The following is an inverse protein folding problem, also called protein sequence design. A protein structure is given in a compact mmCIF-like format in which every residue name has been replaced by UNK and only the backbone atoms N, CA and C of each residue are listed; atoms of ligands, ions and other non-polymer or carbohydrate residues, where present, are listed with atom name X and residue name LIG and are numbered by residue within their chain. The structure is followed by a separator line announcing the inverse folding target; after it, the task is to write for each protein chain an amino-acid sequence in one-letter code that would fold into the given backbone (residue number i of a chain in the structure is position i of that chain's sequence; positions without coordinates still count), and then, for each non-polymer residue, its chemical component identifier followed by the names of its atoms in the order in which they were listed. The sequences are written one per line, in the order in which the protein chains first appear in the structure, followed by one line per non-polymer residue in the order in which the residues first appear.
data_IF_183927424316
#
_entry.id   IF_183927424316
#
_cell.length_a   1.000
_cell.length_b   1.000
_cell.length_c   1.000
_cell.angle_alpha   90.00
_cell.angle_beta   90.00
_cell.angle_gamma   90.00
#
_symmetry.space_group_name_H-M   'P 1'
#
loop_
_entity.id
_entity.type
_entity.pdbx_description
1 polymer ?
#
# COMPACT_ATOMS: atom_id res chain seq x y z
N UNK A 1 -3.73 21.64 -12.45
CA UNK A 1 -4.45 20.51 -13.24
C UNK A 1 -5.25 20.03 -12.28
N UNK A 2 -6.75 19.69 -12.25
CA UNK A 2 -7.19 18.57 -11.09
C UNK A 2 -6.80 17.46 -11.01
N UNK A 3 -6.64 16.71 -9.86
CA UNK A 3 -6.96 15.40 -10.02
C UNK A 3 -7.83 14.63 -10.97
N UNK A 4 -7.42 14.08 -11.37
CA UNK A 4 -8.71 12.87 -12.31
C UNK A 4 -8.64 11.70 -11.57
N UNK A 5 -9.84 10.86 -11.18
CA UNK A 5 -9.20 9.28 -10.85
C UNK A 5 -10.40 8.91 -11.23
N UNK A 6 -10.09 7.47 -11.82
CA UNK A 6 -11.53 6.78 -11.72
C UNK A 6 -12.36 6.03 -11.00
N UNK A 7 -13.53 5.92 -11.05
CA UNK A 7 -14.56 5.77 -9.72
C UNK A 7 -15.10 4.52 -10.24
N UNK A 8 -14.90 3.67 -9.67
CA UNK A 8 -15.47 1.99 -10.33
C UNK A 8 -16.95 2.40 -10.06
N UNK A 9 -17.35 3.07 -9.18
CA UNK A 9 -19.01 3.43 -8.73
C UNK A 9 -19.49 3.89 -10.51
N UNK A 10 -18.90 4.53 -10.80
CA UNK A 10 -19.57 5.12 -12.41
C UNK A 10 -18.84 4.90 -13.04
N UNK A 11 -17.68 4.04 -13.25
CA UNK A 11 -17.36 3.62 -14.08
C UNK A 11 -16.48 4.26 -14.82
N UNK A 12 -16.26 5.58 -14.66
CA UNK A 12 -15.40 7.29 -15.14
C UNK A 12 -14.40 7.57 -14.26
N UNK A 13 -14.05 8.36 -15.55
CA UNK A 13 -12.82 9.12 -14.60
C UNK A 13 -13.29 10.51 -14.59
N UNK A 14 -13.32 10.93 -13.35
CA UNK A 14 -14.05 12.37 -12.75
C UNK A 14 -12.61 13.04 -12.18
N UNK A 15 -13.01 14.48 -12.41
CA UNK A 15 -12.36 15.29 -11.56
C UNK A 15 -12.90 15.12 -9.78
N UNK A 16 -11.60 15.09 -9.11
CA UNK A 16 -11.65 14.59 -7.54
C UNK A 16 -11.59 16.60 -7.22
N UNK A 17 -12.71 16.39 -5.87
CA UNK A 17 -13.14 17.32 -5.15
C UNK A 17 -12.95 17.20 -3.73
N UNK A 18 -12.23 17.41 -2.95
CA UNK A 18 -12.70 16.93 -1.49
C UNK A 18 -14.02 16.83 -0.51
N UNK A 19 -14.53 16.44 -0.09
CA UNK A 19 -16.11 16.48 1.02
C UNK A 19 -15.54 17.82 1.71
N UNK A 20 -14.56 18.22 1.95
CA UNK A 20 -14.23 19.40 3.09
C UNK A 20 -14.59 20.56 2.15
N UNK A 21 -15.21 21.53 2.75
CA UNK A 21 -15.77 22.77 2.22
C UNK A 21 -14.18 23.80 1.97
N UNK A 22 -13.79 23.37 2.85
CA UNK A 22 -11.99 24.46 2.54
C UNK A 22 -11.39 23.89 1.04
N UNK A 23 -11.56 22.42 0.61
CA UNK A 23 -11.22 21.86 -0.35
C UNK A 23 -9.62 21.34 -0.37
N UNK A 24 -9.41 21.40 1.30
CA UNK A 24 -8.19 21.32 1.64
C UNK A 24 -8.12 19.27 2.21
N UNK A 25 -8.61 18.83 2.80
CA UNK A 25 -8.71 17.60 4.14
C UNK A 25 -9.78 16.59 2.54
N UNK A 26 -8.77 15.19 3.11
CA UNK A 26 -9.33 14.37 2.23
C UNK A 26 -9.39 12.86 3.18
N UNK A 27 -10.29 12.57 3.16
CA UNK A 27 -11.07 11.09 3.93
C UNK A 27 -10.88 9.95 2.99
N UNK A 28 -9.83 9.59 3.46
CA UNK A 28 -9.28 8.09 2.77
C UNK A 28 -9.46 7.21 3.87
N UNK A 29 -10.51 5.74 3.09
CA UNK A 29 -10.45 4.14 3.71
C UNK A 29 -9.87 3.03 3.07
N UNK A 30 -8.71 2.70 3.85
CA UNK A 30 -8.19 1.15 2.99
C UNK A 30 -8.10 0.05 3.33
N UNK A 31 -8.35 -0.88 3.14
CA UNK A 31 -8.79 -2.06 3.72
C UNK A 31 -8.04 -2.86 3.55
N UNK A 32 -7.23 -3.14 4.96
CA UNK A 32 -6.28 -3.77 5.41
C UNK A 32 -6.52 -4.79 5.59
N UNK A 33 -5.26 -5.75 6.17
CA UNK A 33 -4.87 -7.68 6.45
C UNK A 33 -6.09 -8.07 7.09
N UNK A 34 -6.04 -9.47 6.69
CA UNK A 34 -7.03 -10.20 7.83
C UNK A 34 -5.59 -10.91 8.20
N UNK A 35 -5.37 -10.78 9.49
CA UNK A 35 -3.80 -10.72 10.25
C UNK A 35 -3.80 -12.21 10.37
N UNK A 36 -3.82 -13.27 10.07
CA UNK A 36 -3.78 -14.58 10.12
C UNK A 36 -2.53 -15.48 9.75
N UNK A 37 -1.95 -14.47 8.84
CA UNK A 37 -0.57 -15.34 8.09
C UNK A 37 -0.03 -13.69 7.60
N UNK A 38 1.71 -14.00 6.90
CA UNK A 38 2.24 -12.83 6.69
C UNK A 38 1.47 -12.50 5.37
N UNK A 39 1.63 -11.20 5.00
CA UNK A 39 0.36 -10.79 3.82
C UNK A 39 1.41 -10.72 2.58
N UNK A 40 1.01 -11.33 1.18
CA UNK A 40 1.35 -11.49 0.04
C UNK A 40 1.75 -10.40 -1.18
N UNK A 41 2.92 -10.62 -1.58
CA UNK A 41 2.65 -9.40 -2.61
C UNK A 41 1.89 -8.89 -3.35
N UNK A 42 0.56 -9.75 -3.49
CA UNK A 42 -0.65 -9.07 -4.08
C UNK A 42 -1.61 -8.29 -2.77
N UNK A 43 -1.19 -8.35 -1.97
CA UNK A 43 -1.49 -7.49 -0.63
C UNK A 43 -1.36 -6.10 -1.27
N UNK A 44 0.24 -6.27 -0.97
CA UNK A 44 1.57 -5.12 -1.01
C UNK A 44 1.00 -4.27 -2.59
N UNK A 45 0.56 -5.18 -3.58
CA UNK A 45 0.01 -4.19 -4.57
C UNK A 45 -0.98 -3.36 -4.14
N UNK A 46 -1.47 -3.83 -3.57
CA UNK A 46 -3.14 -2.94 -3.40
C UNK A 46 -2.74 -1.47 -2.28
N UNK A 47 -1.80 -2.00 -1.48
CA UNK A 47 -1.28 -1.04 -0.37
C UNK A 47 -0.41 -0.36 -1.12
N UNK A 48 0.35 -0.56 -1.82
CA UNK A 48 1.49 0.45 -2.89
C UNK A 48 0.92 1.18 -3.67
N UNK A 49 -0.52 0.70 -4.52
CA UNK A 49 -1.05 1.81 -5.04
C UNK A 49 -1.80 2.95 -4.12
N UNK A 50 -2.11 2.61 -2.91
CA UNK A 50 -2.95 3.18 -2.05
C UNK A 50 -1.69 3.76 -1.20
N UNK A 51 -1.32 4.13 -1.68
CA UNK A 51 0.27 4.82 -0.68
C UNK A 51 0.98 5.76 -1.79
N UNK A 52 0.88 5.65 -3.01
CA UNK A 52 1.03 6.18 -4.51
C UNK A 52 -0.01 6.98 -4.33
N UNK A 53 -1.19 6.48 -4.58
CA UNK A 53 -2.14 8.00 -4.31
C UNK A 53 -2.49 8.87 -3.02
N UNK A 54 -2.00 8.54 -1.63
CA UNK A 54 -1.77 9.58 -0.91
C UNK A 54 -0.62 10.15 -1.12
N UNK A 55 0.31 9.99 -1.62
CA UNK A 55 1.57 10.69 -2.05
C UNK A 55 1.70 11.38 -2.66
N UNK A 56 0.66 11.25 -3.64
CA UNK A 56 0.47 12.19 -5.05
C UNK A 56 -0.75 13.57 -4.75
N UNK A 57 -1.82 13.23 -3.63
CA UNK A 57 -2.52 13.75 -3.34
C UNK A 57 -1.83 15.02 -2.34
N UNK A 58 -1.33 14.59 -1.91
CA UNK A 58 -0.28 15.12 -0.52
C UNK A 58 0.46 16.19 -1.49
N UNK A 59 1.54 15.39 -2.67
CA UNK A 59 2.05 16.18 -3.22
C UNK A 59 1.38 17.59 -4.36
N UNK A 60 -0.03 17.20 -4.66
CA UNK A 60 -0.62 18.22 -5.08
C UNK A 60 -1.52 19.31 -3.74
N UNK A 61 -0.92 19.33 -2.50
CA UNK A 61 -1.38 19.98 -1.61
C UNK A 61 -2.82 19.58 -0.32
N UNK A 62 -3.28 18.39 -0.71
CA UNK A 62 -4.25 18.11 0.49
C UNK A 62 -3.46 17.75 1.33
N UNK A 63 -4.20 17.60 2.64
CA UNK A 63 -3.92 16.91 3.73
C UNK A 63 -5.05 15.69 3.66
N UNK A 64 -4.15 14.57 3.65
CA UNK A 64 -4.91 13.25 3.38
C UNK A 64 -4.88 12.47 5.20
N UNK A 65 -6.44 12.33 5.49
CA UNK A 65 -6.50 11.64 7.01
C UNK A 65 -6.73 10.10 6.34
N UNK A 66 -6.02 9.39 6.29
CA UNK A 66 -6.06 7.74 6.16
C UNK A 66 -6.11 6.90 7.44
N UNK A 67 -7.26 5.71 7.01
CA UNK A 67 -7.48 5.16 8.14
C UNK A 67 -7.24 3.38 7.13
N UNK A 68 -6.49 2.72 7.57
CA UNK A 68 -6.15 1.33 7.64
C UNK A 68 -6.84 0.12 8.15
N UNK A 69 -7.67 -0.75 8.36
CA UNK A 69 -8.31 -1.28 9.30
C UNK A 69 -7.55 -3.05 9.35
N UNK A 70 -7.35 -3.50 10.51
CA UNK A 70 -6.98 -4.65 10.78
C UNK A 70 -7.81 -5.67 11.31
N UNK A 71 -7.99 -6.49 10.62
CA UNK A 71 -9.38 -7.67 10.42
C UNK A 71 -8.53 -8.67 11.30
N UNK A 72 -8.57 -8.81 12.94
CA UNK A 72 -7.62 -9.73 13.85
C UNK A 72 -8.84 -10.81 14.41
N UNK A 73 -10.20 -10.37 13.69
CA UNK A 73 -11.08 -11.78 14.09
C UNK A 73 -12.00 -12.10 12.74
N UNK A 74 -11.49 -13.30 12.35
CA UNK A 74 -12.78 -13.75 11.57
C UNK A 74 -12.28 -15.62 12.10
N UNK A 75 -13.08 -16.12 10.65
CA UNK A 75 -12.75 -17.97 10.96
C UNK A 75 -11.52 -18.09 10.71
N UNK A 76 -10.76 -17.50 10.01
CA UNK A 76 -9.57 -18.00 9.68
C UNK A 76 -8.71 -17.59 10.67
N UNK A 77 -8.57 -16.55 11.84
CA UNK A 77 -7.59 -16.34 12.43
C UNK A 77 -8.17 -16.60 13.82
N UNK A 78 -9.08 -17.11 14.41
CA UNK A 78 -9.57 -17.96 15.34
C UNK A 78 -9.10 -19.38 14.91
N UNK A 79 -9.10 -20.34 13.69
CA UNK A 79 -9.01 -21.28 12.99
C UNK A 79 -7.46 -21.47 13.37
N UNK A 80 -6.27 -19.90 12.76
CA UNK A 80 -5.06 -20.42 13.27
C UNK A 80 -4.45 -20.57 14.53
N UNK A 81 -5.09 -19.54 15.29
CA UNK A 81 -4.72 -19.34 16.96
C UNK A 81 -4.78 -21.02 17.23
N UNK A 82 -6.50 -21.46 17.10
CA UNK A 82 -6.60 -22.69 17.95
C UNK A 82 -5.12 -23.86 17.66
N UNK A 83 -5.20 -23.59 16.14
CA UNK A 83 -3.95 -24.63 15.38
C UNK A 83 -2.88 -24.72 16.14
N UNK A 84 -2.64 -23.64 16.33
CA UNK A 84 -1.17 -23.17 17.26
C UNK A 84 -1.23 -23.13 18.74
N UNK A 85 -2.37 -23.12 19.26
CA UNK A 85 -2.53 -23.20 20.68
C UNK A 85 -2.23 -22.17 21.14
N UNK A 86 -2.32 -20.75 20.77
CA UNK A 86 -2.06 -19.52 20.93
C UNK A 86 -4.07 -18.74 21.52
N UNK A 87 -3.63 -18.15 22.33
CA UNK A 87 -5.25 -16.28 22.19
C UNK A 87 -4.85 -16.36 21.06
N UNK A 88 -6.08 -15.09 20.60
CA UNK A 88 -6.05 -14.91 19.17
C UNK A 88 -5.67 -13.53 19.56
N UNK A 89 -5.50 -12.81 20.09
CA UNK A 89 -5.04 -11.51 20.30
C UNK A 89 -3.47 -12.08 20.46
N UNK A 90 -2.59 -13.17 21.35
CA UNK A 90 -1.16 -12.91 21.01
C UNK A 90 -0.82 -13.79 19.47
N UNK A 91 -1.76 -14.88 18.87
CA UNK A 91 -1.84 -15.14 17.05
C UNK A 91 -1.68 -14.01 16.33
N UNK A 92 -2.35 -12.91 16.36
CA UNK A 92 -2.60 -12.25 15.47
C UNK A 92 -1.59 -11.13 15.42
N UNK A 93 -1.15 -10.82 17.02
CA UNK A 93 0.11 -9.60 17.24
C UNK A 93 1.51 -9.97 16.07
N UNK A 94 1.81 -11.31 15.92
CA UNK A 94 2.73 -11.63 15.61
C UNK A 94 2.62 -11.65 14.08
N UNK A 95 1.91 -11.14 13.36
CA UNK A 95 1.40 -10.60 12.26
C UNK A 95 0.59 -9.30 11.97
N UNK A 96 0.40 -8.84 12.97
CA UNK A 96 0.24 -7.07 12.59
C UNK A 96 1.68 -6.62 13.14
N UNK A 97 2.43 -7.10 13.54
CA UNK A 97 4.04 -6.62 13.44
C UNK A 97 4.78 -6.92 12.14
N UNK A 98 4.64 -8.28 12.03
CA UNK A 98 4.94 -8.45 10.62
C UNK A 98 4.71 -7.70 9.64
N UNK A 99 3.33 -7.31 9.53
CA UNK A 99 2.78 -6.27 8.32
C UNK A 99 3.36 -5.20 9.08
N UNK A 100 3.41 -4.47 9.70
CA UNK A 100 4.02 -3.19 10.34
C UNK A 100 5.61 -3.29 9.74
N UNK A 101 6.06 -4.26 9.79
CA UNK A 101 7.64 -4.70 9.62
C UNK A 101 7.79 -4.35 8.13
N UNK A 102 6.73 -5.26 7.45
CA UNK A 102 6.67 -5.24 5.86
C UNK A 102 6.47 -3.35 4.94
N UNK A 103 5.52 -2.97 5.61
CA UNK A 103 4.92 -1.81 5.38
C UNK A 103 6.56 -0.58 5.39
N UNK A 104 7.14 -0.92 6.24
CA UNK A 104 8.40 0.01 6.40
C UNK A 104 9.38 -0.25 5.21
N UNK A 105 9.52 -1.76 5.16
CA UNK A 105 10.53 -2.47 4.27
C UNK A 105 10.03 -1.89 2.48
N UNK A 106 8.58 -1.93 2.62
CA UNK A 106 8.48 -1.39 1.28
C UNK A 106 8.00 0.26 1.29
N UNK A 107 8.34 0.72 2.34
CA UNK A 107 8.28 2.49 2.43
C UNK A 107 6.73 3.04 2.04
N UNK A 108 6.09 1.74 2.37
CA UNK A 108 4.34 2.11 2.26
C UNK A 108 4.46 3.10 3.50
N UNK A 109 3.67 4.71 3.37
CA UNK A 109 3.55 5.67 4.64
C UNK A 109 2.51 4.67 5.30
N UNK A 110 3.05 4.91 7.12
CA UNK A 110 2.11 4.36 7.82
C UNK A 110 0.38 5.36 7.39
N UNK A 111 -0.66 4.66 7.88
CA UNK A 111 -2.06 5.19 8.13
C UNK A 111 -1.74 6.35 8.92
N UNK A 112 -2.80 7.23 9.46
CA UNK A 112 -2.94 7.80 10.28
C UNK A 112 -3.78 7.04 11.50
N UNK A 113 -4.55 5.96 11.70
CA UNK A 113 -5.49 5.31 12.13
C UNK A 113 -5.13 3.79 11.69
N UNK A 114 -4.62 2.75 12.26
CA UNK A 114 -4.74 1.39 12.09
C UNK A 114 -5.72 0.35 13.32
N UNK A 115 -7.52 0.87 13.11
CA UNK A 115 -8.18 0.31 13.90
C UNK A 115 -7.76 -1.18 13.72
N UNK A 116 -8.21 -2.32 14.96
CA UNK A 116 -7.99 -3.52 15.49
C UNK A 116 -9.80 -3.65 15.20
N UNK A 117 -9.83 -4.74 14.66
CA UNK A 117 -11.51 -5.48 14.45
C UNK A 117 -12.23 -5.41 16.08
N UNK A 118 -11.06 -5.99 17.00
CA UNK A 118 -11.31 -6.84 18.47
C UNK A 118 -11.11 -5.29 19.47
N UNK A 119 -10.84 -4.35 19.33
CA UNK A 119 -10.86 -3.33 20.23
C UNK A 119 -12.41 -2.67 20.31
N UNK A 120 -12.48 -3.13 21.46
CA UNK A 120 -14.16 -2.93 22.43
C UNK A 120 -14.79 -1.45 22.14
N UNK A 121 -14.12 -0.41 21.55
CA UNK A 121 -14.99 0.75 21.27
C UNK A 121 -15.57 0.61 19.85
N UNK A 122 -14.52 -0.66 19.06
CA UNK A 122 -15.48 -1.16 17.64
C UNK A 122 -16.46 -1.66 17.67
N UNK A 123 -16.40 -3.18 18.74
CA UNK A 123 -17.00 -4.10 18.80
C UNK A 123 -18.36 -3.33 19.25
N UNK A 124 -17.87 -2.28 20.33
CA UNK A 124 -19.90 -1.63 20.66
C UNK A 124 -20.24 -0.86 19.66
N UNK A 125 -19.41 0.07 18.64
CA UNK A 125 -19.85 0.08 17.63
C UNK A 125 -20.33 -0.23 16.19
N UNK A 126 -20.17 -1.76 16.19
CA UNK A 126 -20.87 -2.60 15.54
C UNK A 126 -22.05 -3.02 16.16
N UNK A 127 -22.06 -3.34 17.07
CA UNK A 127 -23.13 -3.68 18.10
C UNK A 127 -24.55 -2.64 17.90
N UNK A 128 -23.87 -1.85 17.92
CA UNK A 128 -25.27 0.04 17.82
C UNK A 128 -25.37 -0.30 16.15
N UNK A 129 -24.42 -0.67 15.77
CA UNK A 129 -24.99 0.06 13.99
C UNK A 129 -25.78 -1.61 13.89
N UNK A 130 -25.51 -2.18 13.79
CA UNK A 130 -26.26 -3.65 14.11
C UNK A 130 -28.02 -3.30 14.70
N UNK A 131 -27.86 -3.05 15.83
CA UNK A 131 -29.18 -2.98 16.50
C UNK A 131 -29.82 -1.91 16.24
N UNK A 132 -29.18 -0.64 15.13
CA UNK A 132 -29.99 0.15 14.47
C UNK A 132 -30.86 -0.42 13.12
N UNK A 133 -29.64 -1.33 12.75
CA UNK A 133 -30.51 -2.12 10.98
C UNK A 133 -31.40 -3.11 11.55
N UNK A 134 -31.65 -3.63 13.12
CA UNK A 134 -32.47 -4.57 13.41
C UNK A 134 -34.00 -3.57 13.79
N UNK A 135 -33.86 -2.68 14.51
CA UNK A 135 -34.62 -1.49 15.06
C UNK A 135 -35.46 -1.00 13.57
N UNK A 136 -34.95 -1.21 12.42
CA UNK A 136 -35.08 -0.48 11.18
C UNK A 136 -36.08 -1.45 10.25
N UNK A 137 -35.48 -2.89 10.89
CA UNK A 137 -35.96 -3.91 10.07
C UNK A 137 -35.37 -4.43 8.94
N UNK A 138 -34.05 -3.33 8.67
CA UNK A 138 -33.33 -3.78 7.34
C UNK A 138 -32.28 -5.28 7.44
N UNK A 139 -32.03 -5.74 9.10
CA UNK A 139 -31.83 -6.65 9.60
C UNK A 139 -32.86 -7.44 10.49
N UNK A 140 -32.43 -9.17 10.27
CA UNK A 140 -33.17 -9.73 11.32
C UNK A 140 -32.30 -10.96 12.19
N UNK A 141 -32.74 -11.27 12.81
CA UNK A 141 -31.64 -12.36 13.73
C UNK A 141 -32.74 -14.13 13.26
N UNK A 142 -31.82 -14.63 12.86
CA UNK A 142 -32.17 -16.40 12.21
C UNK A 142 -32.83 -17.00 13.53
N UNK A 143 -32.76 -18.02 13.32
CA UNK A 143 -33.20 -19.45 14.86
C UNK A 143 -31.50 -19.73 15.06
N UNK A 144 -30.34 -19.85 14.19
CA UNK A 144 -29.31 -19.85 14.69
C UNK A 144 -28.85 -18.72 16.39
N UNK A 145 -29.67 -17.63 15.96
CA UNK A 145 -28.95 -16.19 16.47
C UNK A 145 -28.11 -15.60 16.22
N UNK A 146 -27.60 -16.12 14.93
CA UNK A 146 -27.21 -15.24 13.95
C UNK A 146 -27.81 -13.52 13.45
N UNK A 147 -27.16 -12.94 13.16
CA UNK A 147 -27.79 -11.31 12.94
C UNK A 147 -27.21 -11.50 11.45
N UNK A 148 -28.33 -11.13 10.41
CA UNK A 148 -28.28 -10.61 8.55
C UNK A 148 -28.63 -9.72 8.47
N UNK A 149 -28.05 -9.22 7.26
CA UNK A 149 -28.87 -8.05 6.76
C UNK A 149 -29.43 -8.40 5.48
N UNK A 150 -31.06 -8.26 5.19
CA UNK A 150 -31.90 -8.55 4.47
C UNK A 150 -31.38 -7.91 3.19
N UNK A 151 -31.00 -7.79 1.93
CA UNK A 151 -30.89 -7.70 1.05
C UNK A 151 -31.75 -7.04 0.28
N UNK A 152 -33.06 -7.38 0.48
CA UNK A 152 -34.45 -6.76 -0.34
C UNK A 152 -34.49 -5.81 0.26
N UNK A 153 -34.06 -5.40 1.39
CA UNK A 153 -34.52 -3.78 1.96
C UNK A 153 -33.41 -2.58 1.03
N UNK A 154 -32.44 -2.84 0.39
CA UNK A 154 -31.39 -1.92 -0.28
C UNK A 154 -31.43 -2.58 -1.60
N UNK A 155 -32.64 -2.11 -2.13
CA UNK A 155 -32.45 -2.16 -4.26
C UNK A 155 -31.40 -1.59 -4.41
N UNK A 156 -30.52 -1.00 -4.09
CA UNK A 156 -29.23 -0.53 -4.43
C UNK A 156 -27.70 -1.69 -4.82
N UNK A 157 -28.35 -2.13 -4.07
CA UNK A 157 -27.21 -3.39 -3.78
C UNK A 157 -26.43 -4.04 -4.90
N UNK A 158 -25.29 -4.34 -5.32
CA UNK A 158 -25.05 -4.57 -6.72
C UNK A 158 -24.58 -3.28 -7.70
N UNK A 159 -24.96 -2.04 -6.90
CA UNK A 159 -24.31 -1.26 -8.09
C UNK A 159 -22.98 -0.23 -7.92
N UNK A 160 -22.04 -1.04 -7.24
CA UNK A 160 -21.03 -0.66 -7.23
C UNK A 160 -20.44 -2.07 -8.52
N UNK A 161 -20.66 -3.27 -7.81
CA UNK A 161 -20.11 -3.72 -9.14
C UNK A 161 -21.22 -4.52 -10.45
N UNK A 162 -21.66 -3.19 -10.88
CA UNK A 162 -22.79 -3.55 -11.20
C UNK A 162 -23.15 -4.70 -11.92
N UNK A 163 -23.64 -5.70 -10.77
CA UNK A 163 -24.56 -6.94 -10.53
C UNK A 163 -26.01 -6.58 -11.20
N UNK A 164 -26.60 -7.69 -11.79
CA UNK A 164 -27.72 -7.69 -11.89
C UNK A 164 -28.34 -8.62 -10.52
N UNK A 165 -29.15 -8.28 -9.47
CA UNK A 165 -29.49 -9.14 -8.39
C UNK A 165 -30.29 -10.27 -9.08
N UNK A 166 -30.89 -10.38 -10.20
CA UNK A 166 -32.05 -11.23 -10.50
C UNK A 166 -31.24 -12.38 -11.28
N UNK A 167 -29.90 -12.12 -11.54
CA UNK A 167 -28.90 -12.94 -12.26
C UNK A 167 -28.08 -14.09 -11.11
N UNK A 168 -28.14 -13.33 -10.58
CA UNK A 168 -27.49 -14.36 -8.72
C UNK A 168 -28.52 -15.36 -8.41
N UNK A 169 -29.29 -15.11 -8.50
CA UNK A 169 -30.09 -16.42 -8.40
C UNK A 169 -29.30 -17.76 -8.70
N UNK A 170 -29.37 -18.93 -7.83
CA UNK A 170 -28.42 -19.59 -7.37
C UNK A 170 -27.25 -20.56 -8.72
N UNK A 171 -26.04 -20.44 -8.45
CA UNK A 171 -25.24 -20.88 -9.35
C UNK A 171 -24.46 -21.34 -8.77
N UNK A 172 -24.85 -21.76 -7.53
CA UNK A 172 -23.74 -22.17 -6.81
C UNK A 172 -22.19 -21.46 -6.53
N UNK A 173 -21.70 -20.36 -6.76
CA UNK A 173 -20.45 -19.35 -7.14
C UNK A 173 -20.59 -18.58 -5.49
N UNK A 174 -21.45 -18.41 -4.98
CA UNK A 174 -20.97 -17.79 -4.01
C UNK A 174 -20.52 -18.64 -2.71
N UNK A 175 -19.61 -18.24 -2.06
CA UNK A 175 -19.05 -19.35 -0.71
C UNK A 175 -20.08 -18.79 -0.02
N UNK A 176 -21.25 -19.27 0.07
CA UNK A 176 -21.82 -18.90 1.20
C UNK A 176 -21.25 -19.63 2.53
N UNK A 177 -21.34 -18.62 3.53
CA UNK A 177 -21.08 -18.51 4.98
C UNK A 177 -21.82 -20.45 4.97
N UNK A 178 -21.74 -21.00 5.57
CA UNK A 178 -22.45 -22.29 6.42
C UNK A 178 -23.22 -22.52 7.25
N UNK A 179 -24.43 -20.98 6.85
CA UNK A 179 -25.23 -20.97 7.90
C UNK A 179 -26.65 -20.93 7.43
N UNK A 180 -27.53 -21.16 8.27
CA UNK A 180 -29.02 -21.09 7.88
C UNK A 180 -29.80 -19.12 7.20
N UNK A 181 -30.10 -19.12 6.41
CA UNK A 181 -30.32 -17.95 5.58
C UNK A 181 -31.92 -17.89 5.44
N UNK A 182 -32.41 -16.94 5.62
CA UNK A 182 -33.74 -16.82 4.86
C UNK A 182 -34.02 -16.25 3.15
N UNK A 183 -32.93 -15.77 3.07
CA UNK A 183 -32.40 -15.52 1.66
C UNK A 183 -31.02 -16.38 1.12
N UNK A 184 -30.66 -16.51 0.12
CA UNK A 184 -29.68 -17.07 0.05
C UNK A 184 -28.22 -15.86 -0.53
N UNK A 185 -28.82 -14.90 -0.55
CA UNK A 185 -28.51 -13.33 -1.00
C UNK A 185 -27.59 -12.83 0.60
N UNK A 186 -28.44 -12.72 1.28
CA UNK A 186 -28.70 -12.11 2.71
C UNK A 186 -27.14 -12.37 3.19
N UNK A 187 -26.31 -11.53 3.60
CA UNK A 187 -24.50 -11.52 4.70
C UNK A 187 -25.25 -12.13 6.04
N UNK A 188 -24.12 -12.19 6.78
CA UNK A 188 -23.80 -11.71 8.16
C UNK A 188 -23.47 -11.03 8.53
N UNK A 189 -24.18 -10.16 9.90
CA UNK A 189 -23.49 -8.83 10.37
C UNK A 189 -22.93 -9.38 11.86
N UNK A 190 -23.64 -10.18 12.47
CA UNK A 190 -23.45 -10.88 13.89
C UNK A 190 -23.26 -12.33 13.61
N UNK A 191 -22.33 -13.20 13.43
CA UNK A 191 -22.20 -15.04 13.74
C UNK A 191 -22.18 -15.10 15.58
N UNK A 192 -23.31 -15.75 15.33
CA UNK A 192 -23.65 -16.48 16.40
C UNK A 192 -22.50 -17.08 17.30
N UNK A 193 -22.19 -17.65 18.89
CA UNK A 193 -21.38 -18.22 18.91
C UNK A 193 -21.37 -19.47 18.79
N UNK A 194 -20.39 -20.49 18.32
CA UNK A 194 -20.47 -22.15 18.46
C UNK A 194 -18.93 -22.47 19.05
N UNK A 195 -18.87 -23.87 19.54
CA UNK A 195 -17.71 -24.29 19.88
C UNK A 195 -16.77 -24.21 19.16
N UNK A 196 -16.90 -24.02 17.60
CA UNK A 196 -15.29 -23.72 17.22
C UNK A 196 -14.98 -22.52 17.12
N UNK A 197 -15.68 -21.50 17.70
CA UNK A 197 -14.87 -20.30 17.83
C UNK A 197 -14.37 -20.25 19.47
N UNK A 198 -14.54 -21.14 20.34
CA UNK A 198 -13.74 -21.57 22.14
C UNK A 198 -14.12 -19.75 22.27
N UNK A 199 -13.11 -19.41 22.84
CA UNK A 199 -13.18 -18.26 23.73
C UNK A 199 -13.90 -17.17 23.23
N UNK A 200 -13.78 -17.08 22.09
CA UNK A 200 -13.72 -15.38 21.20
C UNK A 200 -15.44 -15.22 20.95
N UNK A 201 -15.66 -14.63 21.98
CA UNK A 201 -17.04 -14.01 21.63
C UNK A 201 -17.36 -12.73 22.42
N UNK A 202 -18.12 -12.13 22.01
CA UNK A 202 -18.79 -11.06 22.68
C UNK A 202 -20.19 -10.95 23.10
N UNK A 203 -20.66 -10.27 23.98
CA UNK A 203 -21.98 -10.09 24.25
C UNK A 203 -22.94 -9.05 23.43
N UNK A 204 -23.94 -9.78 22.98
CA UNK A 204 -24.78 -8.65 22.10
C UNK A 204 -25.86 -9.16 22.70
N UNK A 205 -27.14 -7.58 22.29
CA UNK A 205 -28.40 -7.41 22.96
C UNK A 205 -29.02 -9.10 22.23
N UNK A 206 -28.82 -9.61 21.06
CA UNK A 206 -29.36 -11.02 20.17
C UNK A 206 -28.71 -12.28 21.13
N UNK A 207 -27.61 -12.15 21.36
CA UNK A 207 -26.57 -13.30 21.87
C UNK A 207 -25.13 -12.86 21.99
N UNK A 208 -24.88 -14.10 22.27
CA UNK A 208 -23.06 -14.05 22.76
C UNK A 208 -22.17 -14.30 21.01
N UNK A 209 -21.84 -13.97 20.37
CA UNK A 209 -20.99 -14.25 19.34
C UNK A 209 -20.16 -12.97 18.74
N UNK A 210 -20.02 -13.09 17.50
CA UNK A 210 -18.47 -12.16 16.91
C UNK A 210 -19.29 -11.30 15.86
N UNK A 211 -18.54 -10.50 15.42
CA UNK A 211 -19.02 -9.23 14.21
C UNK A 211 -18.99 -10.81 12.61
N UNK A 212 -20.09 -10.28 12.02
CA UNK A 212 -19.44 -10.88 10.30
C UNK A 212 -18.13 -10.01 9.69
N UNK A 213 -17.85 -10.20 8.90
CA UNK A 213 -16.27 -9.48 8.47
C UNK A 213 -16.54 -7.82 7.47
N UNK A 214 -18.51 -8.01 7.07
CA UNK A 214 -18.54 -6.76 6.49
C UNK A 214 -18.51 -5.25 7.15
N UNK A 215 -19.31 -5.93 8.42
CA UNK A 215 -19.93 -4.66 9.51
C UNK A 215 -18.45 -4.48 10.33
N UNK A 216 -17.34 -4.94 10.24
CA UNK A 216 -16.12 -4.00 10.89
C UNK A 216 -15.69 -2.82 9.90
N UNK A 217 -15.06 -2.59 8.58
CA UNK A 217 -14.71 -1.56 8.12
C UNK A 217 -16.17 -0.25 8.24
N UNK A 218 -17.27 -0.92 8.13
CA UNK A 218 -18.39 0.11 8.10
C UNK A 218 -18.58 0.91 9.33
N UNK A 219 -17.92 0.27 10.40
CA UNK A 219 -18.30 0.96 12.26
C UNK A 219 -16.62 1.59 12.39
N UNK A 220 -16.06 0.90 11.35
CA UNK A 220 -14.50 1.49 12.07
C UNK A 220 -14.32 3.09 10.99
N UNK A 221 -14.66 2.89 9.77
CA UNK A 221 -15.02 3.51 8.68
C UNK A 221 -15.83 5.01 9.52
N UNK A 222 -16.98 5.03 9.41
CA UNK A 222 -18.08 5.73 9.78
C UNK A 222 -17.56 6.19 11.40
N UNK A 223 -16.70 6.09 12.63
CA UNK A 223 -16.25 6.05 13.51
C UNK A 223 -14.99 6.89 13.61
N UNK A 224 -14.38 6.76 12.72
CA UNK A 224 -13.09 7.60 12.77
C UNK A 224 -13.27 8.82 11.27
N UNK A 225 -13.84 8.34 10.55
CA UNK A 225 -13.85 9.62 8.68
C UNK A 225 -15.52 10.20 9.64
N UNK A 226 -16.63 9.77 9.84
CA UNK A 226 -17.55 10.07 9.57
C UNK A 226 -18.25 9.83 8.35
N UNK A 227 -19.46 9.59 8.74
CA UNK A 227 -20.79 9.34 7.83
C UNK A 227 -20.59 9.52 6.01
N UNK A 228 -19.43 10.10 5.76
CA UNK A 228 -19.39 10.15 4.10
C UNK A 228 -17.62 10.18 3.92
N UNK A 229 -17.00 9.67 3.40
CA UNK A 229 -15.66 9.29 2.56
C UNK A 229 -15.75 10.24 1.27
N UNK A 230 -14.14 10.52 1.04
CA UNK A 230 -13.89 10.93 -0.18
C UNK A 230 -13.43 9.69 -0.98
N UNK A 231 -12.49 8.94 -0.87
CA UNK A 231 -12.17 7.81 -1.05
C UNK A 231 -12.22 6.70 -0.57
N UNK A 232 -12.81 5.49 -0.70
CA UNK A 232 -12.86 4.11 0.04
C UNK A 232 -11.67 3.17 -1.13
N UNK A 233 -10.32 2.49 -1.03
CA UNK A 233 -9.59 1.53 -2.06
C UNK A 233 -9.52 0.28 -1.39
N UNK A 234 -9.32 -0.68 -2.25
CA UNK A 234 -9.00 -1.81 -1.89
C UNK A 234 -8.86 -2.76 -3.42
N UNK A 235 -8.62 -4.06 -3.13
CA UNK A 235 -8.41 -5.01 -4.11
C UNK A 235 -9.49 -5.04 -4.99
N UNK A 236 -9.89 -5.64 -6.43
CA UNK A 236 -10.88 -6.02 -7.20
C UNK A 236 -11.77 -6.75 -6.75
N UNK A 237 -11.01 -7.36 -5.86
CA UNK A 237 -11.74 -8.69 -5.30
C UNK A 237 -13.05 -8.53 -4.01
N UNK A 238 -12.43 -7.22 -3.45
CA UNK A 238 -13.41 -6.70 -2.18
C UNK A 238 -14.48 -6.24 -2.97
N UNK A 239 -14.80 -5.34 -4.18
CA UNK A 239 -16.07 -4.86 -5.09
C UNK A 239 -17.10 -5.75 -4.38
N UNK A 240 -17.24 -7.08 -4.69
CA UNK A 240 -18.04 -8.06 -4.09
C UNK A 240 -17.67 -9.18 -3.69
N UNK A 241 -18.18 -9.53 -2.78
CA UNK A 241 -19.27 -8.90 -1.71
C UNK A 241 -18.93 -7.50 -1.10
N UNK A 242 -17.41 -7.60 -0.23
CA UNK A 242 -17.22 -6.59 0.30
C UNK A 242 -17.48 -5.40 0.40
N UNK A 243 -17.76 -4.69 -0.40
CA UNK A 243 -17.70 -2.95 -0.26
C UNK A 243 -18.76 -3.17 -0.57
N UNK A 244 -19.95 -3.75 -1.69
CA UNK A 244 -21.26 -3.59 -1.39
C UNK A 244 -22.01 -3.51 -0.25
N UNK A 245 -21.86 -4.79 0.62
CA UNK A 245 -22.31 -4.83 1.89
C UNK A 245 -21.61 -3.84 3.03
N UNK A 246 -20.57 -2.76 2.76
CA UNK A 246 -20.23 -1.51 3.33
C UNK A 246 -21.14 -0.54 2.90
N UNK A 247 -21.39 -0.87 1.92
CA UNK A 247 -22.21 0.75 1.27
C UNK A 247 -24.02 0.47 1.44
N UNK A 248 -24.46 -0.98 1.70
CA UNK A 248 -25.25 -1.10 2.15
C UNK A 248 -25.64 -0.60 3.83
N UNK A 249 -24.36 -1.50 4.63
CA UNK A 249 -24.50 -0.60 6.15
C UNK A 249 -24.57 0.50 5.93
N UNK A 250 -23.69 1.04 5.86
CA UNK A 250 -22.99 2.44 6.18
C UNK A 250 -24.51 3.53 5.58
N UNK A 251 -24.94 3.29 5.02
CA UNK A 251 -26.07 3.96 4.18
C UNK A 251 -27.28 3.94 4.52
N UNK A 252 -27.75 2.89 4.85
CA UNK A 252 -29.22 2.64 5.76
C UNK A 252 -28.34 3.11 7.15
N UNK A 253 -27.56 2.65 7.60
CA UNK A 253 -27.83 3.26 9.31
C UNK A 253 -27.24 5.06 9.01
N UNK A 254 -26.62 6.03 8.33
CA UNK A 254 -26.24 7.26 7.79
C UNK A 254 -27.31 7.90 7.20
N UNK A 255 -27.88 7.48 6.33
CA UNK A 255 -28.62 8.02 5.13
C UNK A 255 -27.94 9.21 4.46
N UNK A 256 -27.02 8.62 4.36
CA UNK A 256 -25.58 9.65 3.37
C UNK A 256 -24.97 8.80 2.33
N UNK A 257 -24.80 9.21 1.27
CA UNK A 257 -23.95 8.64 0.12
C UNK A 257 -22.86 8.68 1.19
N UNK A 258 -22.20 7.03 1.10
CA UNK A 258 -21.03 6.74 2.21
C UNK A 258 -20.10 6.90 1.28
N UNK A 259 -19.44 6.83 0.24
CA UNK A 259 -18.18 7.11 -0.22
C UNK A 259 -18.23 7.76 -1.56
N UNK A 260 -17.11 9.00 -2.27
CA UNK A 260 -17.49 9.16 -3.30
C UNK A 260 -16.90 8.77 -4.88
N UNK A 261 -15.66 8.62 -4.20
CA UNK A 261 -14.78 7.68 -4.98
C UNK A 261 -14.23 6.19 -4.80
N UNK A 262 -14.51 5.13 -4.95
CA UNK A 262 -14.33 3.73 -5.06
C UNK A 262 -12.94 3.68 -6.14
N UNK A 263 -11.74 3.28 -5.85
CA UNK A 263 -10.31 2.61 -5.99
C UNK A 263 -10.20 1.58 -6.07
N UNK A 264 -10.29 0.92 -7.13
CA UNK A 264 -9.52 -0.85 -7.12
C UNK A 264 -8.49 -1.50 -7.86
N UNK A 265 -7.53 -2.08 -7.40
CA UNK A 265 -6.61 -2.22 -7.79
C UNK A 265 -6.76 -3.77 -8.11
N UNK A 266 -6.34 -3.92 -9.89
CA UNK A 266 -6.17 -5.31 -10.15
C UNK A 266 -5.46 -5.95 -9.50
N UNK A 267 -6.13 -7.18 -10.16
CA UNK A 267 -5.46 -8.51 -9.46
C UNK A 267 -3.12 -8.94 -10.21
N UNK A 268 -2.87 -9.28 -9.08
CA UNK A 268 -1.46 -9.61 -9.57
C UNK A 268 -1.41 -11.20 -9.97
N UNK A 269 -0.69 -10.97 -10.95
CA UNK A 269 -0.25 -12.56 -11.70
C UNK A 269 0.94 -12.95 -11.50
N UNK A 270 1.10 -14.18 -10.80
CA UNK A 270 2.76 -14.32 -11.08
C UNK A 270 3.53 -15.72 -12.45
N UNK A 271 4.43 -15.11 -12.94
CA UNK A 271 4.80 -16.01 -13.81
C UNK A 271 3.03 -15.94 -15.06
N UNK A 272 2.66 -15.06 -15.32
CA UNK A 272 1.64 -15.09 -15.88
C UNK A 272 0.74 -16.10 -15.50
N UNK A 273 0.81 -16.75 -14.53
CA UNK A 273 -0.55 -16.91 -13.77
C UNK A 273 -1.43 -17.01 -12.30
N UNK A 274 -2.78 -16.93 -11.82
CA UNK A 274 -2.59 -16.76 -11.06
C UNK A 274 -1.84 -17.19 -9.71
N UNK A 275 -2.01 -16.10 -8.85
CA UNK A 275 -0.85 -16.78 -7.28
C UNK A 275 -1.82 -17.61 -6.63
N UNK A 276 -1.04 -18.74 -6.39
CA UNK A 276 -1.55 -19.80 -5.37
C UNK A 276 -0.66 -20.77 -4.32
N UNK A 277 -0.43 -21.17 -3.65
CA UNK A 277 0.35 -22.27 -2.68
C UNK A 277 0.52 -23.43 -3.55
N UNK A 278 -0.42 -24.21 -3.66
CA UNK A 278 -0.69 -25.43 -4.51
C UNK A 278 0.46 -24.85 -5.78
N UNK A 279 0.30 -23.65 -6.60
CA UNK A 279 1.47 -23.73 -7.86
C UNK A 279 2.33 -23.37 -7.33
N UNK A 280 3.44 -23.23 -6.28
CA UNK A 280 4.50 -22.59 -5.69
C UNK A 280 5.20 -21.44 -5.99
N UNK A 281 3.72 -20.87 -6.65
CA UNK A 281 4.04 -19.16 -7.34
C UNK A 281 3.80 -18.02 -6.13
N UNK A 282 3.54 -18.88 -4.87
CA UNK A 282 3.01 -18.13 -4.09
C UNK A 282 3.99 -16.92 -3.49
N UNK A 283 4.01 -15.65 -3.10
CA UNK A 283 5.37 -14.68 -2.66
C UNK A 283 4.81 -13.97 -1.53
N UNK A 284 5.83 -13.94 -0.48
CA UNK A 284 5.82 -13.12 0.95
C UNK A 284 6.79 -11.83 0.29
N UNK A 285 6.71 -10.92 1.24
CA UNK A 285 7.73 -9.98 0.76
C UNK A 285 9.34 -10.73 1.24
N UNK A 286 9.00 -11.43 2.11
CA UNK A 286 10.35 -12.31 3.18
C UNK A 286 11.20 -12.95 1.89
N UNK A 287 10.26 -13.89 1.41
CA UNK A 287 10.87 -14.87 0.14
C UNK A 287 11.22 -14.03 -0.66
N UNK A 288 11.17 -13.12 -0.90
CA UNK A 288 11.80 -12.03 -1.75
C UNK A 288 12.82 -11.41 -1.69
N UNK A 289 12.90 -11.29 -0.09
CA UNK A 289 14.21 -10.57 0.47
C UNK A 289 15.12 -11.68 0.72
N UNK A 290 14.73 -12.80 0.97
CA UNK A 290 15.99 -14.15 1.07
C UNK A 290 16.52 -14.46 -0.57
N UNK A 291 15.65 -14.07 -1.17
CA UNK A 291 16.53 -14.25 -2.73
C UNK A 291 17.09 -13.21 -3.10
N UNK A 292 17.77 -12.03 -2.50
CA UNK A 292 18.70 -10.85 -2.42
C UNK A 292 17.81 -9.33 -3.13
N UNK A 293 16.27 -9.71 -2.78
CA UNK A 293 16.20 -8.36 -3.68
C UNK A 293 15.45 -7.37 -2.55
N UNK A 294 15.69 -6.58 -2.72
CA UNK A 294 15.26 -5.11 -1.50
C UNK A 294 13.83 -5.08 -1.60
N UNK A 295 13.42 -4.34 -0.18
CA UNK A 295 11.88 -3.83 -0.55
C UNK A 295 11.86 -2.35 -1.14
N UNK A 296 12.65 -1.62 -1.69
CA UNK A 296 12.93 -0.75 -2.97
C UNK A 296 12.61 -1.29 -4.03
N UNK A 297 13.32 -2.28 -4.61
CA UNK A 297 13.11 -3.36 -6.18
C UNK A 297 12.13 -3.65 -6.09
N UNK A 298 11.46 -4.55 -5.10
CA UNK A 298 9.99 -4.88 -4.51
C UNK A 298 8.71 -3.39 -5.04
N UNK A 299 9.04 -2.61 -4.37
CA UNK A 299 8.11 -1.84 -4.26
C UNK A 299 8.23 -1.04 -5.54
N UNK A 300 9.15 -0.67 -6.74
CA UNK A 300 9.50 -0.19 -7.82
C UNK A 300 8.64 -1.52 -8.54
N UNK A 301 9.11 -2.96 -8.50
CA UNK A 301 8.50 -3.66 -9.58
C UNK A 301 6.67 -3.70 -9.30
N UNK A 302 5.64 -3.49 -7.88
CA UNK A 302 4.54 -3.35 -7.94
C UNK A 302 3.92 -2.22 -8.12
N UNK A 303 4.75 -0.86 -8.61
CA UNK A 303 4.31 0.59 -9.45
C UNK A 303 4.30 0.47 -10.64
N UNK A 304 5.22 -0.68 -11.53
CA UNK A 304 5.06 -0.34 -13.00
C UNK A 304 4.50 -0.68 -14.17
N UNK A 305 2.81 -0.61 -13.65
CA UNK A 305 1.86 -0.60 -14.16
C UNK A 305 0.76 -0.31 -13.57
N UNK A 306 -0.35 0.75 -14.69
CA UNK A 306 -1.23 1.22 -13.71
C UNK A 306 -2.16 0.38 -12.86
N UNK A 307 -2.29 1.04 -11.62
CA UNK A 307 -3.27 0.13 -10.61
C UNK A 307 -3.95 -0.92 -11.53
N UNK A 308 -5.32 -0.42 -12.18
CA UNK A 308 -6.16 -0.66 -12.89
C UNK A 308 -6.16 -1.69 -13.97
N UNK A 309 -4.55 -1.80 -13.84
CA UNK A 309 -4.61 -2.89 -15.12
C UNK A 309 -3.60 -4.23 -14.62
N UNK A 310 -3.92 -5.67 -14.57
CA UNK A 310 -3.23 -7.01 -13.93
C UNK A 310 -1.85 -6.68 -13.69
N UNK A 311 -0.83 -6.83 -12.99
CA UNK A 311 -0.01 -6.99 -13.19
C UNK A 311 0.47 -8.15 -13.17
N UNK A 312 1.67 -8.72 -14.19
CA UNK A 312 2.35 -10.26 -14.50
C UNK A 312 3.53 -9.71 -13.45
N UNK A 313 3.88 -10.58 -11.94
CA UNK A 313 5.06 -10.22 -11.54
C UNK A 313 5.77 -11.18 -12.08
N UNK A 314 7.15 -10.84 -12.33
CA UNK A 314 8.03 -12.12 -11.99
C UNK A 314 9.21 -11.99 -12.04
N UNK A 315 10.30 -12.70 -11.73
CA UNK A 315 11.82 -12.66 -11.03
C UNK A 315 12.71 -11.67 -11.93
N UNK A 316 12.96 -11.96 -13.15
CA UNK A 316 12.78 -10.83 -14.46
C UNK A 316 12.22 -9.76 -14.06
N UNK A 317 11.03 -9.24 -14.18
CA UNK A 317 10.03 -8.01 -13.67
C UNK A 317 11.87 -7.07 -12.62
N UNK A 318 11.73 -8.58 -11.40
CA UNK A 318 12.69 -7.36 -10.34
C UNK A 318 14.19 -6.94 -10.74
N UNK A 319 14.43 -7.55 -11.30
CA UNK A 319 16.11 -7.74 -11.91
C UNK A 319 15.86 -6.07 -12.80
N UNK A 320 14.65 -6.06 -13.53
CA UNK A 320 14.52 -5.14 -14.43
C UNK A 320 14.30 -3.93 -13.80
N UNK A 321 13.40 -3.79 -12.71
CA UNK A 321 13.73 -3.26 -11.25
C UNK A 321 15.01 -1.98 -10.95
N UNK A 322 15.65 -3.27 -10.24
CA UNK A 322 17.14 -3.23 -9.95
C UNK A 322 17.76 -2.27 -10.67
N UNK A 323 18.21 -2.72 -12.22
CA UNK A 323 18.38 -1.93 -13.40
C UNK A 323 17.93 -0.69 -13.36
N UNK A 324 17.05 -0.24 -13.30
CA UNK A 324 16.10 0.98 -13.51
C UNK A 324 16.14 2.12 -12.46
N UNK A 325 16.47 1.32 -10.70
CA UNK A 325 16.80 1.63 -9.93
C UNK A 325 18.46 2.27 -9.75
N UNK A 326 19.34 1.50 -10.55
CA UNK A 326 20.67 1.78 -10.32
C UNK A 326 20.59 3.22 -11.29
N UNK A 327 19.83 3.16 -12.46
CA UNK A 327 19.97 4.09 -13.21
C UNK A 327 19.74 5.69 -12.32
N UNK A 328 18.54 5.63 -11.40
CA UNK A 328 18.17 6.52 -11.18
C UNK A 328 19.63 6.97 -9.96
N UNK A 329 20.18 5.98 -9.14
CA UNK A 329 20.67 6.28 -8.23
C UNK A 329 22.09 6.99 -8.85
N UNK A 330 22.31 6.27 -9.94
CA UNK A 330 23.76 7.15 -10.72
C UNK A 330 23.38 8.22 -11.56
N UNK A 331 22.36 8.88 -11.90
CA UNK A 331 22.06 9.84 -12.04
C UNK A 331 21.72 10.71 -10.92
N UNK A 332 20.83 10.75 -9.66
CA UNK A 332 21.24 11.06 -8.71
C UNK A 332 22.88 11.54 -7.87
N UNK A 333 23.24 10.71 -7.97
CA UNK A 333 24.90 11.07 -8.02
C UNK A 333 25.15 11.76 -8.87
N UNK A 334 25.47 11.76 -9.89
CA UNK A 334 25.95 13.14 -11.10
C UNK A 334 25.62 14.44 -10.64
N UNK A 335 24.40 14.35 -10.52
CA UNK A 335 23.73 16.22 -10.10
C UNK A 335 24.28 16.48 -8.53
N UNK A 336 24.48 15.35 -7.74
CA UNK A 336 24.82 15.34 -6.60
C UNK A 336 26.18 16.36 -6.39
N UNK A 337 27.10 15.40 -7.31
CA UNK A 337 28.35 16.14 -7.33
C UNK A 337 28.89 16.95 -7.49
N UNK A 338 27.90 17.27 -8.51
CA UNK A 338 28.26 18.77 -9.61
C UNK A 338 27.84 19.93 -8.84
N UNK A 339 27.17 19.71 -7.44
CA UNK A 339 26.33 20.88 -6.94
C UNK A 339 27.54 21.44 -6.06
N UNK A 340 28.45 20.66 -5.79
CA UNK A 340 29.66 20.85 -4.59
C UNK A 340 30.91 22.16 -5.24
N UNK A 341 31.03 22.34 -6.64
CA UNK A 341 32.08 22.72 -7.29
C UNK A 341 31.43 24.74 -7.47
N UNK A 342 30.75 25.48 -6.86
CA UNK A 342 30.11 26.57 -7.16
C UNK A 342 30.11 27.34 -5.90
N UNK A 343 30.17 28.88 -6.27
CA UNK A 343 29.55 30.01 -5.70
C UNK A 343 28.61 30.89 -6.26
N UNK A 344 27.41 30.24 -7.23
CA UNK A 344 26.81 31.12 -7.95
C UNK A 344 25.60 30.75 -7.90
N UNK A 345 24.22 31.22 -7.09
CA UNK A 345 23.10 31.00 -6.92
C UNK A 345 22.44 31.94 -8.23
N UNK A 346 21.81 30.89 -8.76
CA UNK A 346 20.69 31.30 -9.78
C UNK A 346 20.80 30.87 -11.10
N UNK A 347 19.57 29.95 -11.50
CA UNK A 347 19.56 30.01 -13.48
C UNK A 347 18.37 29.05 -13.59
N UNK A 348 17.42 29.61 -14.32
CA UNK A 348 16.18 28.65 -14.57
C UNK A 348 16.90 27.79 -15.35
N UNK A 349 16.44 26.27 -14.91
CA UNK A 349 16.26 25.02 -15.77
C UNK A 349 15.86 25.42 -17.25
N UNK A 350 16.60 24.74 -18.37
CA UNK A 350 16.47 24.60 -19.26
C UNK A 350 14.61 24.16 -19.32
N UNK A 351 13.59 24.60 -20.31
CA UNK A 351 12.21 24.26 -20.24
C UNK A 351 12.21 23.07 -20.20
N UNK A 352 12.77 21.95 -21.29
CA UNK A 352 12.31 20.83 -21.79
C UNK A 352 12.53 20.03 -20.13
N UNK A 353 13.66 20.74 -19.11
CA UNK A 353 13.38 19.26 -18.09
C UNK A 353 12.30 20.03 -17.34
N UNK A 354 12.11 21.20 -17.05
CA UNK A 354 10.94 21.71 -16.20
C UNK A 354 9.76 21.07 -16.84
N UNK A 355 9.83 20.55 -18.57
CA UNK A 355 8.49 20.40 -19.18
C UNK A 355 8.40 18.69 -18.30
N UNK A 356 9.44 17.94 -18.72
CA UNK A 356 9.20 16.74 -18.19
C UNK A 356 9.12 16.73 -16.57
N UNK A 357 9.55 17.71 -15.88
CA UNK A 357 8.96 16.99 -14.54
C UNK A 357 7.64 17.47 -14.15
N UNK A 358 7.09 18.80 -14.95
CA UNK A 358 5.36 18.79 -14.96
C UNK A 358 4.79 17.59 -15.31
N UNK A 359 5.24 17.13 -16.46
CA UNK A 359 4.77 15.95 -17.36
C UNK A 359 4.85 14.81 -16.48
N UNK A 360 5.64 14.53 -15.48
CA UNK A 360 5.05 13.58 -14.33
C UNK A 360 4.58 13.42 -13.32
N UNK A 361 3.88 15.02 -12.97
CA UNK A 361 2.77 15.29 -11.85
C UNK A 361 1.54 14.88 -12.91
N UNK A 362 1.40 15.31 -13.68
CA UNK A 362 0.66 15.91 -14.98
C UNK A 362 -0.32 14.23 -15.55
N UNK A 363 0.64 13.45 -15.30
CA UNK A 363 0.42 12.22 -15.90
C UNK A 363 -0.01 11.09 -14.44
N UNK A 364 0.38 11.34 -13.22
CA UNK A 364 -0.52 11.11 -12.32
C UNK A 364 -1.53 11.75 -11.60
N UNK A 365 -1.98 13.14 -12.40
CA UNK A 365 -3.45 13.68 -11.95
C UNK A 365 -4.31 12.85 -12.97
N UNK A 366 -3.83 12.36 -14.33
CA UNK A 366 -4.50 11.30 -14.54
C UNK A 366 -4.98 9.93 -14.13
N UNK A 367 -5.38 10.17 -13.53
CA UNK A 367 -5.86 8.33 -12.96
C UNK A 367 -4.77 7.92 -12.38
N UNK A 368 -3.45 8.34 -12.07
CA UNK A 368 -2.54 7.66 -11.53
C UNK A 368 -1.84 6.84 -12.68
N UNK A 369 -1.35 7.68 -13.81
CA UNK A 369 -0.69 7.10 -14.94
C UNK A 369 0.76 6.88 -14.56
N UNK A 370 1.39 5.99 -13.69
CA UNK A 370 2.53 5.90 -13.07
C UNK A 370 3.17 5.22 -14.49
N UNK A 371 3.06 4.97 -15.40
CA UNK A 371 3.72 4.22 -16.74
C UNK A 371 4.09 5.49 -17.34
N UNK A 372 2.75 6.67 -17.48
CA UNK A 372 3.16 8.37 -18.23
C UNK A 372 4.38 8.48 -17.46
N UNK A 373 4.33 8.69 -16.15
CA UNK A 373 5.34 9.56 -15.25
C UNK A 373 6.31 9.03 -14.71
N UNK A 374 6.63 7.74 -14.97
CA UNK A 374 8.24 6.67 -15.07
C UNK A 374 8.50 7.36 -16.38
N UNK A 375 7.90 7.44 -17.37
CA UNK A 375 8.03 7.56 -18.88
C UNK A 375 8.98 9.14 -19.14
N UNK A 376 8.25 10.08 -18.19
CA UNK A 376 8.71 11.35 -17.89
C UNK A 376 10.18 11.79 -17.44
N UNK A 377 9.98 10.86 -16.07
CA UNK A 377 11.21 10.81 -15.43
C UNK A 377 12.34 10.23 -16.22
N UNK A 378 12.03 9.28 -16.26
CA UNK A 378 13.38 8.35 -17.49
C UNK A 378 13.78 9.80 -18.80
N UNK A 379 12.79 10.22 -18.98
CA UNK A 379 13.02 11.07 -19.97
C UNK A 379 14.23 12.36 -19.48
N UNK A 380 13.39 12.60 -18.67
CA UNK A 380 14.38 14.16 -17.53
C UNK A 380 15.60 14.02 -17.30
N UNK A 381 16.00 12.53 -16.83
CA UNK A 381 17.44 11.60 -16.58
C UNK A 381 18.11 11.39 -17.68
N UNK A 382 17.84 11.25 -18.86
CA UNK A 382 17.90 10.76 -19.88
C UNK A 382 18.77 12.56 -20.59
N UNK A 383 17.66 13.47 -20.89
CA UNK A 383 18.09 14.74 -21.38
C UNK A 383 19.09 15.66 -20.42
N UNK A 384 18.68 15.49 -19.36
CA UNK A 384 19.77 16.42 -18.13
C UNK A 384 21.25 15.64 -18.27
N UNK A 385 21.34 13.91 -18.52
CA UNK A 385 22.52 13.35 -18.17
C UNK A 385 23.50 14.29 -20.02
N UNK A 386 22.53 14.54 -20.98
CA UNK A 386 23.29 14.60 -22.46
C UNK A 386 23.42 16.72 -21.69
N UNK A 387 22.87 16.85 -21.22
CA UNK A 387 23.12 18.29 -20.46
C UNK A 387 24.49 18.70 -20.30
N UNK A 388 24.39 17.53 -19.18
CA UNK A 388 25.32 17.28 -17.88
C UNK A 388 26.93 17.01 -19.16
N UNK A 389 26.92 16.01 -20.24
CA UNK A 389 27.88 15.72 -20.91
C UNK A 389 28.29 17.09 -21.64
N UNK A 390 27.44 18.10 -22.74
CA UNK A 390 27.98 18.61 -23.22
C UNK A 390 28.14 20.03 -22.93
N UNK A 391 28.03 19.92 -20.94
CA UNK A 391 28.45 21.64 -20.33
C UNK A 391 27.59 22.44 -20.44
N UNK A 392 26.51 22.13 -20.96
CA UNK A 392 24.70 22.75 -20.43
C UNK A 392 24.54 23.46 -19.63
N UNK A 393 25.08 22.78 -18.46
CA UNK A 393 24.26 22.85 -16.87
C UNK A 393 25.13 23.80 -16.07
N UNK A 394 24.55 24.50 -15.14
CA UNK A 394 25.36 25.31 -14.31
C UNK A 394 25.49 24.56 -13.17
N UNK A 395 25.79 24.68 -11.96
CA UNK A 395 25.53 23.97 -11.19
C UNK A 395 24.30 24.43 -9.93
N UNK A 396 23.63 25.91 -10.44
CA UNK A 396 23.03 26.06 -9.44
C UNK A 396 21.74 25.42 -10.62
N UNK A 397 21.52 25.11 -11.74
CA UNK A 397 20.75 24.45 -12.46
C UNK A 397 20.78 22.80 -12.01
N UNK A 398 22.14 22.24 -12.04
CA UNK A 398 21.89 20.59 -11.16
C UNK A 398 21.38 21.01 -9.65
N UNK A 399 21.28 21.91 -8.71
CA UNK A 399 20.99 22.13 -7.55
C UNK A 399 19.16 21.99 -7.96
N UNK A 400 18.95 22.72 -8.51
CA UNK A 400 17.63 22.65 -8.81
C UNK A 400 16.70 21.34 -9.47
N UNK A 401 17.69 20.85 -10.04
CA UNK A 401 17.15 19.11 -10.81
C UNK A 401 17.28 18.20 -9.46
N UNK A 402 17.58 18.20 -8.29
CA UNK A 402 18.09 17.86 -7.09
C UNK A 402 17.04 17.94 -6.56
N UNK A 403 15.99 19.19 -6.16
CA UNK A 403 15.40 19.99 -5.55
C UNK A 403 13.66 18.75 -6.45
N UNK A 404 13.65 18.99 -8.16
CA UNK A 404 12.72 18.18 -8.88
C UNK A 404 13.18 16.58 -8.34
N UNK A 405 13.69 15.89 -8.21
CA UNK A 405 14.36 14.68 -8.14
C UNK A 405 13.18 14.98 -6.78
N UNK A 406 13.75 15.19 -5.40
CA UNK A 406 13.11 15.04 -4.26
C UNK A 406 11.79 15.36 -4.22
N UNK A 407 10.94 16.15 -4.98
CA UNK A 407 9.19 16.33 -5.47
C UNK A 407 8.58 15.46 -5.77
N UNK A 408 9.52 14.38 -6.72
CA UNK A 408 9.12 13.81 -7.34
C UNK A 408 9.36 12.53 -6.58
N UNK A 409 10.64 12.17 -5.79
CA UNK A 409 11.32 10.91 -5.04
C UNK A 409 10.05 10.81 -3.78
N UNK A 410 9.24 12.14 -2.97
CA UNK A 410 7.97 12.13 -1.98
C UNK A 410 7.50 11.06 -2.23
N UNK A 411 6.95 11.26 -4.16
CA UNK A 411 5.70 10.15 -4.30
C UNK A 411 6.12 8.93 -4.33
N UNK A 412 7.29 8.72 -5.12
CA UNK A 412 8.05 7.34 -5.51
C UNK A 412 8.64 6.63 -4.58
N UNK A 413 8.98 7.27 -3.47
CA UNK A 413 9.78 6.65 -2.18
C UNK A 413 11.05 5.61 -2.73
N UNK A 414 11.75 5.98 -3.64
CA UNK A 414 12.54 5.28 -4.50
C UNK A 414 14.05 6.19 -4.61
N UNK A 415 14.40 7.20 -3.26
CA UNK A 415 15.53 7.25 -3.21
C UNK A 415 16.46 6.13 -2.09
N UNK A 416 18.05 6.20 -2.77
CA UNK A 416 18.63 5.05 -2.13
C UNK A 416 18.57 5.45 -0.50
N UNK A 417 19.04 4.08 0.22
CA UNK A 417 19.28 3.83 1.25
C UNK A 417 20.47 5.18 1.91
N UNK A 418 20.35 5.42 2.60
CA UNK A 418 21.53 6.04 3.40
C UNK A 418 22.36 5.03 3.90
N UNK A 419 23.39 4.73 3.41
CA UNK A 419 24.62 3.51 4.11
C UNK A 419 25.09 4.47 5.38
N UNK A 420 24.46 4.57 6.11
CA UNK A 420 25.25 5.24 7.45
C UNK A 420 26.36 3.90 7.39
N UNK A 421 27.70 4.42 7.47
CA UNK A 421 29.33 4.00 7.28
C UNK A 421 29.31 4.15 9.00
N UNK A 422 29.34 2.97 9.76
CA UNK A 422 29.77 2.77 11.19
C UNK A 422 31.17 3.90 11.49
N UNK A 423 31.09 4.69 12.18
CA UNK A 423 32.26 5.27 12.71
C UNK A 423 33.59 4.86 12.51
N UNK A 424 33.92 3.27 13.27
CA UNK A 424 34.71 2.83 13.44
C UNK A 424 35.16 1.96 11.64
N UNK A 425 33.84 1.85 10.87
CA UNK A 425 34.71 1.51 9.50
C UNK A 425 34.91 2.84 8.57
N UNK A 426 34.52 3.58 8.92
CA UNK A 426 35.47 5.06 8.40
C UNK A 426 36.75 5.03 8.57
N UNK A 427 36.94 5.07 10.06
CA UNK A 427 38.07 5.14 10.03
C UNK A 427 39.28 4.14 9.66
N UNK A 428 38.85 2.85 9.62
CA UNK A 428 39.22 1.37 8.93
C UNK A 428 39.59 1.99 7.63
N UNK A 429 38.88 2.80 6.52
CA UNK A 429 39.08 2.92 5.49
C UNK A 429 39.99 4.20 5.14
N UNK A 430 39.84 5.44 5.84
CA UNK A 430 40.67 6.52 6.30
C UNK A 430 42.51 5.69 6.04
N UNK A 431 42.28 4.96 7.31
CA UNK A 431 43.56 3.89 7.38
C UNK A 431 44.33 3.33 6.15
N UNK A 432 43.10 2.47 5.52
CA UNK A 432 43.62 1.88 4.51
C UNK A 432 43.86 3.15 3.35
N UNK A 433 43.50 3.70 3.36
CA UNK A 433 43.55 5.02 2.30
C UNK A 433 45.41 5.55 2.45
N UNK A 434 45.56 5.63 3.66
CA UNK A 434 46.84 6.23 4.27
C UNK A 434 48.33 5.33 3.61
N UNK A 435 47.64 3.78 4.28
CA UNK A 435 48.34 2.65 4.10
C UNK A 435 49.09 2.62 2.19
N UNK A 436 47.70 2.67 1.69
CA UNK A 436 48.07 2.34 -0.39
C UNK A 436 48.72 3.78 -0.57
N UNK A 437 48.75 5.30 -0.05
CA UNK A 437 49.52 6.59 -0.31
C UNK A 437 50.71 5.98 -0.12
N UNK A 438 50.98 5.06 1.35
CA UNK A 438 52.21 4.88 1.70
C UNK A 438 53.12 3.85 1.14
N UNK A 439 52.45 2.87 0.08
CA UNK A 439 52.40 1.55 -0.85
C UNK A 439 52.91 0.29 0.18
N UNK A 440 52.11 0.77 1.23
CA UNK A 440 52.05 -0.77 2.32
C UNK A 440 50.77 -1.68 2.14
N UNK A 441 50.62 -2.16 1.20
CA UNK A 441 49.79 -3.16 0.32
C UNK A 441 49.70 -4.11 1.57
N UNK A 442 50.68 -4.70 2.52
CA UNK A 442 50.38 -5.36 3.28
C UNK A 442 49.14 -4.85 4.14
N UNK A 443 49.98 -4.04 5.11
CA UNK A 443 48.41 -2.69 5.89
C UNK A 443 47.36 -2.74 4.76
N UNK A 444 47.66 -2.20 3.97
CA UNK A 444 45.78 -2.09 2.68
C UNK A 444 45.02 -3.65 3.11
N UNK A 445 45.85 -4.38 2.46
CA UNK A 445 45.13 -5.88 2.64
C UNK A 445 44.64 -6.43 4.20
N UNK A 446 45.30 -6.38 5.02
CA UNK A 446 45.00 -6.43 6.59
C UNK A 446 43.73 -5.81 6.82
N UNK A 447 43.70 -4.44 7.15
CA UNK A 447 42.27 -3.58 6.50
C UNK A 447 41.21 -3.84 5.70
N UNK A 448 41.36 -4.29 4.59
CA UNK A 448 40.21 -4.49 3.93
C UNK A 448 39.49 -5.82 4.47
N UNK A 449 40.10 -6.63 4.80
CA UNK A 449 39.79 -8.19 5.68
C UNK A 449 39.28 -7.42 6.95
N UNK A 450 39.43 -6.44 7.58
CA UNK A 450 39.09 -6.17 8.84
C UNK A 450 37.56 -5.35 8.50
N UNK A 451 37.49 -4.64 7.30
CA UNK A 451 36.18 -3.62 7.30
C UNK A 451 35.46 -5.20 6.85
N UNK A 452 35.66 -6.00 6.33
CA UNK A 452 34.89 -6.83 5.64
C UNK A 452 34.21 -8.06 6.92
N UNK A 453 35.24 -8.02 8.03
CA UNK A 453 34.59 -8.78 9.55
C UNK A 453 33.90 -7.85 9.57
N UNK A 454 33.36 -6.16 9.83
CA UNK A 454 32.65 -5.56 10.30
C UNK A 454 31.47 -5.38 9.20
N UNK A 455 31.50 -6.34 8.32
CA UNK A 455 30.55 -7.12 7.40
C UNK A 455 29.94 -5.70 5.62
N UNK A 456 31.43 -5.24 5.86
CA UNK A 456 31.20 -4.37 5.02
C UNK A 456 32.68 -4.65 3.60
N UNK A 457 31.96 -4.00 2.38
CA UNK A 457 33.01 -4.44 1.52
C UNK A 457 33.96 -3.13 0.67
N UNK A 458 35.13 -2.56 0.51
CA UNK A 458 35.41 -1.78 0.32
C UNK A 458 36.45 -1.71 -1.06
N UNK A 459 35.58 -1.24 -2.53
CA UNK A 459 36.17 -1.17 -3.82
C UNK A 459 36.69 -0.01 -4.32
N UNK A 460 38.32 -0.20 -4.62
CA UNK A 460 38.76 0.79 -5.11
C UNK A 460 38.27 1.78 -6.53
N UNK A 461 37.70 2.92 -6.57
CA UNK A 461 37.76 3.12 -7.83
C UNK A 461 38.52 4.65 -7.81
N UNK A 462 38.43 5.45 -9.48
CA UNK A 462 38.76 6.72 -9.82
C UNK A 462 38.67 7.70 -8.75
N UNK A 463 37.66 7.59 -8.50
CA UNK A 463 37.01 8.12 -7.24
C UNK A 463 37.29 8.66 -5.82
N UNK A 464 37.98 7.21 -5.63
CA UNK A 464 38.49 6.88 -4.21
C UNK A 464 37.61 5.67 -3.74
N UNK A 465 37.61 5.20 -2.55
CA UNK A 465 37.16 3.73 -2.27
C UNK A 465 35.75 4.18 -1.88
N UNK A 466 34.49 2.92 -2.80
CA UNK A 466 33.26 2.75 -2.69
C UNK A 466 33.00 1.70 -1.54
N UNK A 467 31.86 1.90 -0.27
CA UNK A 467 32.22 1.45 0.79
C UNK A 467 30.15 0.43 -0.12
N UNK A 468 30.28 -0.47 0.50
CA UNK A 468 29.16 -1.19 0.05
C UNK A 468 28.73 -2.40 1.65
N UNK A 469 27.69 -2.87 1.94
CA UNK A 469 27.46 -3.68 3.07
C UNK A 469 27.58 -4.99 2.15
N UNK A 470 28.31 -5.93 2.74
CA UNK A 470 28.85 -7.29 2.50
C UNK A 470 27.41 -8.11 2.24
#
# INVERSE_FOLDING_TARGET
MSVRLFNTYSRQTEDFTPLDPAGQRVKMYTCGPTVYNHAHIGNFRAYTFEDLLQRHLEARGYEVERVMNLTDVDDKTIRGARAAGRRLADFTQVYKDAFFTDLDTLRIKRADHFPAATEPRYIERMIAMIGQLLEQGIAYQAEDRSVYFRLAKFPAYGALAHLNLDELRPSGRVNSDEYEKENIGDFALWKAWNEADGEVRWEAPWGAGRPGWHIECSAMATALLGPELDIHCGGVDNIFPHHEAEIAQSECCTGKKFVRHWLHCAHLMVEGQKMSKSAGNFYTLRDLLEKGFTGREVRYALLTVNYRLPLNFTIAGLEGARAALGRIDEWVGRISDFRFQISDLGGALPANLSERHEGFFSALDDDLNISGAMGQLFDLIRESNSALDHGQLTPAQTAELLKLWESINRVLAFERESIVVPAEVAALVEKRQQARADKDWTASDRLRDEIAVHGWIVKDTKDGPKLSPK
#
